data_IF_871289316241
#
_entry.id   IF_871289316241
#
_cell.length_a   1.000
_cell.length_b   1.000
_cell.length_c   1.000
_cell.angle_alpha   90.00
_cell.angle_beta   90.00
_cell.angle_gamma   90.00
#
_symmetry.space_group_name_H-M   'P 1'
#
loop_
_entity.id
_entity.type
_entity.pdbx_description
1 polymer ?
#
# COMPACT_ATOMS: atom_id res chain seq x y z
N UNK A 1 -6.68 -27.17 16.76
CA UNK A 1 -6.36 -26.58 15.63
C UNK A 1 -7.39 -25.46 14.62
N UNK A 2 -7.16 -24.58 15.72
CA UNK A 2 -8.12 -23.49 14.92
C UNK A 2 -7.43 -22.10 15.61
N UNK A 3 -7.78 -21.13 14.39
CA UNK A 3 -7.58 -19.88 15.37
C UNK A 3 -6.50 -18.96 15.65
N UNK A 4 -5.76 -18.14 14.57
CA UNK A 4 -4.85 -17.08 14.85
C UNK A 4 -5.61 -16.25 13.77
N UNK A 5 -6.70 -16.38 14.37
CA UNK A 5 -7.70 -14.50 13.59
C UNK A 5 -7.72 -14.24 14.71
N UNK A 6 -7.17 -13.13 15.55
CA UNK A 6 -7.67 -12.05 16.74
C UNK A 6 -6.03 -10.78 17.25
N UNK A 7 -5.07 -10.60 16.82
CA UNK A 7 -3.94 -10.14 16.71
C UNK A 7 -3.34 -9.23 15.67
N UNK A 8 -4.13 -8.31 15.28
CA UNK A 8 -4.11 -7.06 13.82
C UNK A 8 -4.56 -5.95 14.47
N UNK A 9 -4.43 -5.71 15.94
CA UNK A 9 -5.32 -5.21 17.12
C UNK A 9 -4.57 -3.87 17.77
N UNK A 10 -3.29 -4.26 17.64
CA UNK A 10 -2.53 -3.97 18.66
C UNK A 10 -1.29 -3.41 18.77
N UNK A 11 -0.85 -3.02 17.10
CA UNK A 11 0.77 -2.60 16.89
C UNK A 11 0.88 -2.49 15.80
N UNK A 12 0.45 -1.33 15.56
CA UNK A 12 0.38 -0.48 13.90
C UNK A 12 -0.06 0.47 13.72
N UNK A 13 0.12 1.93 14.54
CA UNK A 13 0.16 3.07 14.14
C UNK A 13 1.10 3.64 13.67
N UNK A 14 1.37 3.85 12.36
CA UNK A 14 1.34 5.20 11.39
C UNK A 14 2.66 5.78 10.84
N UNK A 15 3.65 4.98 10.75
CA UNK A 15 5.21 4.88 9.56
C UNK A 15 5.10 3.96 8.30
N UNK A 16 5.19 3.06 8.45
CA UNK A 16 4.18 2.14 7.09
C UNK A 16 3.33 3.00 6.40
N UNK A 17 2.21 2.98 6.87
CA UNK A 17 0.84 3.66 6.43
C UNK A 17 1.05 4.96 5.76
N UNK A 18 2.05 6.05 6.79
CA UNK A 18 1.94 7.30 6.38
C UNK A 18 3.07 7.50 5.09
N UNK A 19 4.39 6.50 5.33
CA UNK A 19 5.41 6.47 3.95
C UNK A 19 4.87 6.72 2.72
N UNK A 20 3.31 5.32 2.68
CA UNK A 20 3.17 4.32 1.30
C UNK A 20 2.11 6.00 1.00
N UNK A 21 1.12 6.87 1.84
CA UNK A 21 0.79 8.03 1.53
C UNK A 21 1.60 9.22 0.74
N UNK A 22 2.72 9.44 1.89
CA UNK A 22 3.26 10.21 1.19
C UNK A 22 4.30 9.92 0.12
N UNK A 23 4.14 8.79 -0.56
CA UNK A 23 4.81 8.51 -1.67
C UNK A 23 3.76 8.40 -2.44
N UNK A 24 2.62 8.43 -2.14
CA UNK A 24 1.21 8.36 -3.17
C UNK A 24 0.77 9.72 -3.85
N UNK A 25 0.92 11.11 -2.50
CA UNK A 25 0.95 12.10 -2.95
C UNK A 25 1.85 12.56 -3.49
N UNK A 26 3.34 12.19 -3.09
CA UNK A 26 4.15 12.67 -4.53
C UNK A 26 3.86 12.61 -5.96
N UNK A 27 3.82 10.91 -6.20
CA UNK A 27 3.29 10.27 -7.25
C UNK A 27 2.24 10.96 -8.10
N UNK A 28 1.24 11.57 -7.10
CA UNK A 28 -0.07 12.25 -7.50
C UNK A 28 0.43 13.96 -8.31
N UNK A 29 1.10 14.18 -7.08
CA UNK A 29 2.02 15.69 -7.82
C UNK A 29 2.46 15.85 -8.80
N UNK A 30 3.72 14.78 -8.68
CA UNK A 30 4.01 14.50 -10.16
C UNK A 30 3.31 14.27 -11.60
N UNK A 31 2.31 13.60 -11.00
CA UNK A 31 1.04 13.15 -12.22
C UNK A 31 1.78 11.89 -12.68
N UNK A 32 2.49 11.26 -11.64
CA UNK A 32 2.83 9.60 -12.54
C UNK A 32 2.12 8.57 -11.57
N UNK A 33 1.60 7.40 -12.06
CA UNK A 33 1.31 6.08 -12.21
C UNK A 33 1.96 5.79 -10.64
N UNK A 34 1.54 5.20 -9.90
CA UNK A 34 1.72 5.05 -8.68
C UNK A 34 1.68 3.23 -8.63
N UNK A 35 3.52 2.49 -8.92
CA UNK A 35 3.85 1.45 -8.85
C UNK A 35 3.85 1.23 -6.97
N UNK A 36 3.28 0.23 -6.91
CA UNK A 36 3.40 -0.43 -5.57
C UNK A 36 3.10 -2.33 -5.17
N UNK A 37 3.60 -2.45 -4.17
CA UNK A 37 3.64 -4.10 -4.12
C UNK A 37 2.50 -4.08 -3.21
N UNK A 38 1.80 -3.07 -2.76
CA UNK A 38 0.42 -3.19 -1.57
C UNK A 38 -0.22 -2.55 -2.01
N UNK A 39 -1.19 -2.97 -3.01
CA UNK A 39 -2.02 -2.14 -3.88
C UNK A 39 -3.46 -1.92 -2.87
N UNK A 40 -3.92 -2.99 -1.88
CA UNK A 40 -4.90 -2.77 -0.86
C UNK A 40 -4.86 -1.78 0.23
N UNK A 41 -3.57 -1.25 0.09
CA UNK A 41 -2.90 0.17 1.03
C UNK A 41 -3.65 0.97 0.37
N UNK A 42 -3.61 1.69 -0.76
CA UNK A 42 -3.42 2.48 -1.61
C UNK A 42 -4.99 2.64 -1.74
N UNK A 43 -5.94 1.47 -2.17
CA UNK A 43 -7.16 1.45 -2.88
C UNK A 43 -8.10 2.59 -2.99
N UNK A 44 -8.28 3.35 -1.39
CA UNK A 44 -8.82 4.68 -1.79
C UNK A 44 -8.43 6.22 -2.13
N UNK A 45 -7.39 5.50 -2.85
CA UNK A 45 -6.26 6.56 -4.23
C UNK A 45 -6.80 6.54 -5.45
N UNK A 46 -7.46 5.27 -5.77
CA UNK A 46 -7.76 5.28 -7.13
C UNK A 46 -8.78 6.35 -7.91
N UNK A 47 -9.28 7.21 -7.30
CA UNK A 47 -10.27 8.17 -7.87
C UNK A 47 -9.06 9.51 -8.33
N UNK A 48 -7.98 9.42 -7.30
CA UNK A 48 -6.69 10.66 -7.92
C UNK A 48 -5.89 10.19 -8.46
N UNK A 49 -5.13 8.45 -8.37
CA UNK A 49 -4.32 7.87 -8.58
C UNK A 49 -4.06 6.98 -9.57
N UNK A 50 -3.54 7.17 -10.44
CA UNK A 50 -3.25 5.83 -11.17
C UNK A 50 -2.32 4.61 -10.41
N UNK A 51 -3.05 3.55 -9.82
CA UNK A 51 -2.34 2.60 -9.58
C UNK A 51 -1.54 1.33 -9.60
N UNK A 52 -0.80 0.96 -10.22
CA UNK A 52 -0.25 -0.37 -10.33
C UNK A 52 0.32 -1.36 -9.73
N UNK A 53 0.18 -2.83 -9.75
CA UNK A 53 0.31 -3.38 -8.92
C UNK A 53 1.44 -3.65 -9.57
N UNK A 54 2.63 -4.43 -8.81
CA UNK A 54 3.73 -4.78 -8.87
C UNK A 54 3.85 -6.23 -8.36
N UNK A 55 3.73 -7.04 -8.93
CA UNK A 55 4.21 -8.67 -8.60
C UNK A 55 5.67 -8.97 -8.84
N UNK A 56 6.13 -9.34 -7.50
CA UNK A 56 7.59 -9.68 -7.54
C UNK A 56 7.57 -11.04 -7.29
N UNK A 57 7.78 -11.46 -8.54
CA UNK A 57 8.12 -13.30 -9.00
C UNK A 57 9.76 -13.00 -8.36
N UNK A 58 9.53 -13.57 -7.15
CA UNK A 58 10.82 -14.39 -6.54
C UNK A 58 11.34 -14.70 -7.93
N UNK A 59 12.65 -14.16 -8.31
CA UNK A 59 13.68 -14.52 -9.52
C UNK A 59 14.59 -15.72 -8.84
N UNK A 60 14.13 -16.62 -8.59
CA UNK A 60 15.40 -17.71 -8.48
C UNK A 60 16.75 -17.62 -8.61
#
# INVERSE_FOLDING_TARGET
MAERRHARGLVDTSVGRMADLLIAATAVSARLPLYTRNPKDCAHLEKIATIVPVDVRPSG
#
